data_IF_759700368182
#
_entry.id   IF_759700368182
#
_cell.length_a   1.000
_cell.length_b   1.000
_cell.length_c   1.000
_cell.angle_alpha   90.00
_cell.angle_beta   90.00
_cell.angle_gamma   90.00
#
_symmetry.space_group_name_H-M   'P 1'
#
loop_
_entity.id
_entity.type
_entity.pdbx_description
1 polymer ?
#
# COMPACT_ATOMS: atom_id res chain seq x y z
N UNK A 1 -4.96 -19.65 -2.27
CA UNK A 1 -5.61 -18.10 -2.05
C UNK A 1 -7.32 -18.77 -2.21
N UNK A 2 -8.17 -18.39 -1.98
CA UNK A 2 -9.60 -18.06 -2.21
C UNK A 2 -10.51 -16.73 -1.68
N UNK A 3 -11.19 -16.05 -2.97
CA UNK A 3 -11.75 -15.01 -2.07
C UNK A 3 -13.39 -15.05 -3.43
N UNK A 4 -13.85 -15.95 -3.61
CA UNK A 4 -14.85 -15.92 -4.32
C UNK A 4 -15.90 -17.44 -3.92
N UNK A 5 -16.85 -17.23 -3.32
CA UNK A 5 -17.92 -17.88 -3.03
C UNK A 5 -18.85 -18.18 -3.10
N UNK A 6 -19.34 -19.51 -4.10
CA UNK A 6 -20.72 -20.09 -4.98
C UNK A 6 -21.56 -20.34 -3.69
N UNK A 7 -22.73 -19.44 -4.28
CA UNK A 7 -24.29 -19.88 -3.02
C UNK A 7 -24.60 -21.52 -3.40
N UNK A 8 -25.10 -22.00 -2.73
CA UNK A 8 -25.09 -23.49 -2.65
C UNK A 8 -26.89 -23.65 -3.43
N UNK A 9 -26.94 -23.47 -4.57
CA UNK A 9 -28.06 -23.44 -5.81
C UNK A 9 -27.66 -24.28 -6.39
N UNK A 10 -28.72 -25.52 -7.00
CA UNK A 10 -28.81 -25.88 -7.92
C UNK A 10 -27.15 -27.34 -8.31
N UNK A 11 -26.45 -27.24 -7.07
CA UNK A 11 -25.22 -28.22 -7.05
C UNK A 11 -24.02 -27.41 -7.59
N UNK A 12 -24.44 -26.29 -7.51
CA UNK A 12 -23.19 -25.13 -7.79
C UNK A 12 -21.88 -25.13 -7.05
N UNK A 13 -22.13 -25.53 -5.56
CA UNK A 13 -21.60 -24.92 -4.48
C UNK A 13 -20.37 -26.26 -4.66
N UNK A 14 -20.61 -27.26 -5.72
CA UNK A 14 -19.48 -28.49 -6.08
C UNK A 14 -18.31 -27.56 -6.63
N UNK A 15 -18.24 -25.48 -7.41
CA UNK A 15 -17.11 -25.01 -7.05
C UNK A 15 -16.40 -24.55 -5.96
N UNK A 16 -17.23 -24.77 -4.90
CA UNK A 16 -16.33 -24.44 -3.71
C UNK A 16 -15.46 -25.36 -2.79
N UNK A 17 -14.44 -25.41 -3.90
CA UNK A 17 -13.21 -26.57 -3.68
C UNK A 17 -12.46 -26.31 -1.84
N UNK A 18 -12.24 -27.27 -1.48
CA UNK A 18 -11.36 -27.06 -0.39
C UNK A 18 -9.90 -26.30 -0.88
N UNK A 19 -9.47 -25.39 -0.27
CA UNK A 19 -8.15 -24.67 -0.27
C UNK A 19 -7.18 -24.74 0.93
N UNK A 20 -7.79 -25.10 1.72
CA UNK A 20 -6.98 -25.53 3.18
C UNK A 20 -7.51 -24.80 4.24
N UNK A 21 -7.28 -24.81 5.26
CA UNK A 21 -7.35 -23.72 6.57
C UNK A 21 -8.99 -23.83 6.71
N UNK A 22 -9.68 -24.82 6.53
CA UNK A 22 -10.90 -25.18 6.80
C UNK A 22 -11.54 -24.01 6.32
N UNK A 23 -11.44 -23.55 4.57
CA UNK A 23 -12.35 -22.83 3.70
C UNK A 23 -12.54 -23.12 2.29
N UNK A 24 -14.01 -23.46 2.35
CA UNK A 24 -13.78 -23.65 0.48
C UNK A 24 -14.37 -22.30 -0.39
N UNK A 25 -14.07 -22.85 -1.73
CA UNK A 25 -14.32 -21.33 -2.61
C UNK A 25 -13.56 -21.62 -3.76
N UNK A 26 -13.39 -20.85 -4.59
CA UNK A 26 -13.04 -20.69 -5.79
C UNK A 26 -11.65 -20.15 -5.36
N UNK A 27 -10.34 -21.19 -6.18
CA UNK A 27 -9.22 -20.47 -6.12
C UNK A 27 -8.81 -19.30 -7.08
N UNK A 28 -8.50 -18.17 -6.60
CA UNK A 28 -8.20 -17.52 -7.40
C UNK A 28 -6.87 -17.19 -7.66
N UNK A 29 -6.15 -16.73 -8.69
CA UNK A 29 -4.86 -16.58 -9.82
C UNK A 29 -4.73 -15.15 -10.07
N UNK A 30 -4.97 -14.05 -9.55
CA UNK A 30 -5.24 -12.39 -9.64
C UNK A 30 -4.09 -12.08 -8.51
N UNK A 31 -3.18 -13.17 -7.49
CA UNK A 31 -1.69 -12.72 -6.96
C UNK A 31 -2.19 -11.64 -5.59
N UNK A 32 -3.97 -10.86 -5.72
CA UNK A 32 -4.43 -9.97 -4.23
C UNK A 32 -3.31 -10.68 -3.07
N UNK A 33 -3.42 -12.06 -3.02
CA UNK A 33 -3.34 -11.88 -1.22
C UNK A 33 -1.62 -11.93 -1.13
N UNK A 34 -0.86 -11.97 -1.86
CA UNK A 34 0.53 -11.53 -1.95
C UNK A 34 0.99 -10.20 -2.14
N UNK A 35 0.01 -9.65 -2.44
CA UNK A 35 -0.01 -8.19 -2.93
C UNK A 35 -0.21 -7.00 -1.70
N UNK A 36 -1.82 -7.81 -1.00
CA UNK A 36 -1.79 -7.88 0.56
C UNK A 36 -0.78 -7.74 1.52
N UNK A 37 -0.19 -8.67 1.24
CA UNK A 37 1.11 -9.18 1.97
C UNK A 37 1.94 -8.38 2.28
N UNK A 38 2.28 -8.13 1.25
CA UNK A 38 3.54 -7.24 0.16
C UNK A 38 3.51 -5.85 0.93
N UNK A 39 2.05 -5.17 0.68
CA UNK A 39 1.77 -3.51 1.69
C UNK A 39 1.60 -3.79 3.10
N UNK A 40 1.84 -5.08 3.50
CA UNK A 40 1.84 -4.98 5.19
C UNK A 40 0.21 -4.55 5.68
N UNK A 41 -0.73 -5.25 4.81
CA UNK A 41 -2.46 -5.80 4.92
C UNK A 41 -2.05 -6.98 6.02
N UNK A 42 -2.63 -7.58 7.18
CA UNK A 42 -2.64 -8.57 7.80
C UNK A 42 -4.08 -9.01 7.96
N UNK A 43 -4.99 -7.84 8.48
CA UNK A 43 -6.18 -8.10 9.13
C UNK A 43 -7.38 -7.91 8.03
N UNK A 44 -8.35 -8.15 8.09
CA UNK A 44 -9.78 -8.37 7.29
C UNK A 44 -10.38 -7.06 7.33
N UNK A 45 -10.16 -6.23 8.54
CA UNK A 45 -10.57 -4.85 8.58
C UNK A 45 -9.89 -3.48 7.76
N UNK A 46 -8.66 -4.10 7.97
CA UNK A 46 -8.00 -2.94 6.55
C UNK A 46 -8.41 -3.52 5.32
N UNK A 47 -8.71 -4.69 4.78
CA UNK A 47 -9.30 -5.19 3.49
C UNK A 47 -10.79 -3.98 3.54
N UNK A 48 -11.50 -4.22 4.43
CA UNK A 48 -12.96 -3.51 4.32
C UNK A 48 -12.64 -1.75 4.34
N UNK A 49 -11.63 -1.44 5.34
CA UNK A 49 -11.12 0.36 5.09
C UNK A 49 -10.83 0.71 3.51
N UNK A 50 -10.01 -0.44 3.21
CA UNK A 50 -9.68 -0.05 1.85
C UNK A 50 -11.28 -0.10 0.80
N UNK A 51 -11.59 -1.37 1.15
CA UNK A 51 -12.71 -1.41 -0.28
C UNK A 51 -13.51 -0.54 0.05
N UNK A 52 -13.83 0.54 0.90
CA UNK A 52 -14.94 1.39 1.35
C UNK A 52 -14.30 2.75 0.84
N UNK A 53 -13.11 3.02 1.33
CA UNK A 53 -12.26 3.92 0.69
C UNK A 53 -12.11 4.02 -0.98
N UNK A 54 -11.94 3.39 -1.53
CA UNK A 54 -12.25 3.13 -3.04
C UNK A 54 -13.62 3.44 -3.55
N UNK A 55 -14.12 2.59 -3.13
CA UNK A 55 -15.94 3.36 -3.09
C UNK A 55 -16.19 4.54 -3.11
N UNK A 56 -15.64 5.29 -1.84
CA UNK A 56 -15.78 7.14 -1.89
C UNK A 56 -15.05 7.33 -2.89
N UNK A 57 -13.75 6.97 -3.23
CA UNK A 57 -13.35 7.63 -4.57
C UNK A 57 -13.77 7.40 -5.67
N UNK A 58 -14.07 6.38 -6.09
CA UNK A 58 -14.72 5.99 -7.36
C UNK A 58 -16.05 6.95 -7.32
N UNK A 59 -17.09 7.72 -6.68
CA UNK A 59 -18.03 8.77 -6.05
C UNK A 59 -17.53 9.97 -6.64
N UNK A 60 -16.49 10.35 -5.96
CA UNK A 60 -15.89 11.92 -6.15
C UNK A 60 -15.11 11.57 -7.50
N UNK A 61 -14.60 10.92 -7.94
CA UNK A 61 -14.50 10.69 -9.58
C UNK A 61 -14.96 10.45 -10.57
N UNK A 62 -16.52 10.40 -10.23
CA UNK A 62 -17.52 10.00 -11.07
C UNK A 62 -18.56 11.77 -11.08
N UNK A 63 -18.32 12.39 -9.35
CA UNK A 63 -18.66 13.78 -9.35
C UNK A 63 -17.40 14.58 -9.99
N UNK A 64 -16.16 14.17 -10.16
CA UNK A 64 -15.61 15.44 -10.93
C UNK A 64 -15.38 14.83 -12.12
N UNK A 65 -15.68 14.59 -13.24
CA UNK A 65 -16.62 13.87 -14.61
C UNK A 65 -17.88 14.99 -15.01
N UNK A 66 -18.74 14.57 -13.78
CA UNK A 66 -20.02 15.55 -14.11
C UNK A 66 -19.61 16.97 -13.95
N UNK A 67 -19.01 17.50 -12.81
CA UNK A 67 -18.27 18.85 -12.40
C UNK A 67 -17.52 19.51 -13.83
N UNK A 68 -16.83 18.50 -14.46
CA UNK A 68 -15.96 19.18 -15.22
C UNK A 68 -16.48 19.02 -17.02
N UNK A 69 -17.77 18.36 -16.69
CA UNK A 69 -18.45 18.87 -18.10
C UNK A 69 -19.27 19.81 -18.10
N UNK A 70 -20.66 19.63 -17.01
CA UNK A 70 -21.83 20.13 -16.92
C UNK A 70 -21.84 21.63 -15.85
N UNK A 71 -20.52 22.18 -14.91
CA UNK A 71 -20.52 23.12 -14.29
C UNK A 71 -19.56 23.79 -14.34
N UNK A 72 -18.23 23.22 -14.71
CA UNK A 72 -17.10 24.13 -15.25
C UNK A 72 -16.02 23.06 -16.39
N UNK A 73 -16.63 23.27 -17.48
CA UNK A 73 -15.81 22.51 -18.97
C UNK A 73 -14.73 23.16 -18.66
N UNK A 74 -13.78 22.75 -19.01
CA UNK A 74 -12.53 23.79 -19.34
C UNK A 74 -12.09 23.67 -21.12
N UNK A 75 -11.45 25.32 -21.37
CA UNK A 75 -11.65 25.70 -22.39
C UNK A 75 -10.46 25.27 -23.27
N UNK A 76 -10.28 24.83 -24.12
CA UNK A 76 -9.44 24.03 -25.66
C UNK A 76 -8.01 24.86 -24.99
N UNK A 77 -7.63 26.04 -24.51
CA UNK A 77 -6.35 26.21 -24.50
C UNK A 77 -5.37 25.34 -22.87
N UNK A 78 -6.54 25.29 -22.16
CA UNK A 78 -6.50 24.48 -21.20
C UNK A 78 -5.77 23.25 -21.56
N UNK A 79 -6.70 21.87 -22.16
CA UNK A 79 -5.87 20.91 -23.07
C UNK A 79 -4.88 21.04 -23.82
N UNK A 80 -4.33 21.77 -24.46
CA UNK A 80 -3.78 22.43 -25.62
C UNK A 80 -2.07 22.22 -24.81
N UNK A 81 -2.08 23.08 -23.09
CA UNK A 81 -1.00 22.69 -22.62
C UNK A 81 -0.30 22.13 -22.20
N UNK A 82 0.65 21.36 -22.97
CA UNK A 82 1.44 20.44 -22.86
C UNK A 82 2.48 20.12 -22.02
N UNK A 83 3.01 21.46 -21.93
CA UNK A 83 4.55 21.81 -21.04
C UNK A 83 3.85 21.42 -19.47
N UNK A 84 2.39 22.09 -19.25
CA UNK A 84 1.85 22.02 -17.71
C UNK A 84 1.39 20.74 -17.70
N UNK A 85 1.06 20.14 -19.01
CA UNK A 85 0.44 18.88 -18.53
C UNK A 85 0.99 17.65 -18.32
N UNK A 86 3.05 17.85 -19.07
CA UNK A 86 3.90 16.88 -18.92
C UNK A 86 4.46 17.27 -17.95
N UNK A 87 4.77 18.49 -16.87
CA UNK A 87 5.13 18.46 -15.83
C UNK A 87 4.81 18.65 -14.87
N UNK A 88 3.75 18.45 -14.52
CA UNK A 88 2.45 17.83 -13.71
C UNK A 88 1.99 16.52 -13.94
N UNK A 89 2.01 15.51 -14.67
CA UNK A 89 2.18 14.37 -14.98
C UNK A 89 3.66 13.93 -14.63
N UNK A 90 4.50 13.90 -14.72
CA UNK A 90 5.82 13.71 -14.70
C UNK A 90 6.14 13.51 -12.78
N UNK A 91 6.26 15.08 -12.50
CA UNK A 91 6.80 15.60 -11.23
C UNK A 91 5.89 15.38 -10.01
N UNK A 92 4.24 15.18 -10.22
CA UNK A 92 3.06 15.51 -9.57
C UNK A 92 2.86 13.66 -9.08
N UNK A 93 2.12 13.10 -10.12
CA UNK A 93 2.00 11.49 -10.29
C UNK A 93 3.05 10.77 -9.99
N UNK A 94 3.88 10.74 -10.95
CA UNK A 94 4.72 9.66 -11.49
C UNK A 94 5.81 10.07 -9.95
N UNK A 95 6.18 11.19 -9.66
CA UNK A 95 7.32 11.70 -8.82
C UNK A 95 6.75 11.63 -7.73
N UNK A 96 5.39 12.32 -7.21
CA UNK A 96 5.05 12.55 -6.05
C UNK A 96 4.30 10.49 -5.44
N UNK A 97 3.58 10.62 -6.26
CA UNK A 97 3.31 8.90 -6.49
C UNK A 97 4.13 8.09 -5.80
N UNK A 98 5.31 8.20 -6.27
CA UNK A 98 6.71 6.90 -6.25
C UNK A 98 6.78 7.12 -4.90
N UNK A 99 7.40 8.83 -4.40
CA UNK A 99 7.91 9.38 -3.31
C UNK A 99 6.75 9.00 -1.79
N UNK A 100 5.33 9.00 -2.22
CA UNK A 100 4.74 8.72 -1.09
C UNK A 100 4.63 7.16 -0.72
N UNK A 101 4.60 6.27 -2.22
CA UNK A 101 4.47 4.64 -1.95
C UNK A 101 5.54 4.35 -1.34
N UNK A 102 7.03 4.60 -1.61
CA UNK A 102 8.03 4.76 -0.75
C UNK A 102 8.00 4.93 0.59
N UNK A 103 7.60 6.31 1.39
CA UNK A 103 7.64 6.22 2.07
C UNK A 103 5.72 4.94 3.16
N UNK A 104 5.03 4.80 2.61
CA UNK A 104 4.49 3.63 2.63
C UNK A 104 5.08 1.94 3.12
N UNK A 105 6.09 2.04 1.92
CA UNK A 105 7.04 1.02 2.18
C UNK A 105 7.90 0.93 3.14
N UNK A 106 8.57 2.07 3.23
CA UNK A 106 9.67 2.54 4.83
C UNK A 106 8.81 2.18 5.74
N UNK A 107 7.84 3.03 6.02
CA UNK A 107 7.14 3.29 7.27
C UNK A 107 6.10 1.83 7.98
N UNK A 108 5.34 1.52 6.64
CA UNK A 108 4.93 0.25 7.12
C UNK A 108 4.86 -1.26 6.65
N UNK A 109 5.15 -0.98 5.45
CA UNK A 109 5.47 -2.20 4.78
C UNK A 109 6.61 -3.57 4.74
N UNK A 110 7.61 -2.46 4.99
CA UNK A 110 8.97 -3.40 5.57
C UNK A 110 9.11 -3.83 6.90
N UNK A 111 8.69 -3.12 7.97
CA UNK A 111 9.02 -3.73 9.38
C UNK A 111 8.00 -4.49 9.28
N UNK A 112 6.11 -4.64 8.46
CA UNK A 112 5.76 -5.75 8.43
C UNK A 112 6.20 -6.63 8.48
N UNK A 113 6.57 -6.78 7.19
CA UNK A 113 6.84 -7.80 6.32
C UNK A 113 8.41 -9.11 6.94
N UNK A 114 9.30 -7.69 7.38
CA UNK A 114 10.18 -8.51 8.59
C UNK A 114 9.52 -9.63 9.96
N UNK A 115 9.01 -8.58 10.04
CA UNK A 115 8.48 -9.56 11.16
C UNK A 115 7.72 -10.92 10.93
N UNK A 116 6.97 -10.47 9.56
CA UNK A 116 6.34 -11.58 9.63
C UNK A 116 6.69 -13.16 8.48
N UNK A 117 8.56 -12.65 7.97
CA UNK A 117 9.40 -13.33 7.54
C UNK A 117 10.17 -13.82 8.60
N UNK A 118 9.73 -13.18 9.87
CA UNK A 118 10.74 -14.04 11.12
C UNK A 118 9.93 -15.09 12.10
N UNK A 119 8.61 -15.00 11.11
CA UNK A 119 7.47 -15.84 11.61
C UNK A 119 6.71 -15.36 12.31
N UNK A 120 6.39 -14.12 12.73
CA UNK A 120 5.78 -13.67 14.03
C UNK A 120 4.41 -13.53 12.94
N UNK A 121 3.70 -14.44 13.80
CA UNK A 121 2.06 -14.36 13.34
C UNK A 121 1.76 -13.11 13.41
N UNK A 122 0.29 -13.33 12.47
CA UNK A 122 -0.15 -11.60 11.70
C UNK A 122 -0.72 -10.64 13.02
N UNK A 123 -1.45 -11.02 14.03
CA UNK A 123 -2.11 -10.99 15.17
C UNK A 123 -1.27 -10.52 16.01
N UNK A 124 0.14 -10.54 16.36
CA UNK A 124 1.21 -10.60 17.01
C UNK A 124 1.66 -9.39 16.49
N UNK A 125 1.88 -9.33 15.12
CA UNK A 125 2.36 -7.64 14.59
C UNK A 125 1.87 -6.67 14.96
N UNK A 126 2.66 -5.16 15.42
CA UNK A 126 1.85 -4.42 15.98
C UNK A 126 1.54 -3.51 14.85
N UNK A 127 0.38 -2.75 14.83
CA UNK A 127 -0.39 -2.27 14.04
C UNK A 127 0.64 -1.15 13.35
N UNK A 128 0.24 -1.03 12.15
CA UNK A 128 1.00 0.07 10.97
C UNK A 128 1.33 1.21 11.97
N UNK A 129 0.03 2.23 12.48
CA UNK A 129 0.50 3.41 13.22
C UNK A 129 1.50 3.08 14.14
N UNK A 130 1.42 1.97 14.95
CA UNK A 130 2.41 2.09 15.90
C UNK A 130 4.29 2.11 15.74
N UNK A 131 4.61 1.59 14.44
CA UNK A 131 5.58 1.99 13.83
C UNK A 131 5.70 3.50 14.05
N UNK A 132 5.20 4.36 13.33
CA UNK A 132 5.36 5.56 13.55
C UNK A 132 5.56 5.84 14.44
N UNK A 133 4.42 5.74 15.54
CA UNK A 133 4.26 6.95 16.89
C UNK A 133 5.17 6.01 17.70
N UNK A 134 5.63 5.38 17.47
CA UNK A 134 6.63 4.16 18.89
C UNK A 134 8.18 4.15 18.49
N UNK A 135 9.18 5.12 17.71
CA UNK A 135 9.93 4.63 16.89
C UNK A 135 10.90 3.76 17.41
N UNK A 136 10.83 3.23 18.88
CA UNK A 136 11.68 2.00 19.43
C UNK A 136 12.05 1.06 18.48
N UNK A 137 10.34 0.81 17.62
CA UNK A 137 9.94 -0.41 17.34
C UNK A 137 10.66 -0.48 16.01
N UNK A 138 10.89 0.64 15.16
CA UNK A 138 11.82 0.87 13.82
C UNK A 138 13.54 0.47 14.11
N UNK A 139 13.74 1.13 15.92
CA UNK A 139 14.96 0.91 16.18
C UNK A 139 15.85 -0.25 16.77
N UNK A 140 14.63 -1.25 16.87
CA UNK A 140 14.93 -2.43 17.07
C UNK A 140 15.04 -3.35 15.75
N UNK A 141 14.74 -2.78 14.69
CA UNK A 141 14.66 -3.29 13.32
C UNK A 141 16.04 -2.29 12.42
N UNK A 142 16.03 -1.58 12.78
CA UNK A 142 17.01 -0.73 12.03
C UNK A 142 17.73 0.77 12.65
N UNK A 143 18.36 -0.18 13.49
CA UNK A 143 19.06 0.52 14.26
C UNK A 143 20.39 1.58 13.78
N UNK A 144 20.87 1.52 12.70
CA UNK A 144 21.76 2.38 12.03
C UNK A 144 21.17 3.57 12.27
N UNK A 145 19.89 3.95 12.08
CA UNK A 145 19.33 5.36 12.30
C UNK A 145 18.60 5.25 13.79
N UNK A 146 18.85 7.22 14.01
CA UNK A 146 18.04 7.17 15.66
C UNK A 146 16.76 7.79 15.31
N UNK A 147 15.58 6.72 14.82
CA UNK A 147 14.64 7.12 15.09
C UNK A 147 13.56 7.52 15.63
N UNK A 148 13.13 8.84 15.52
CA UNK A 148 12.51 9.81 16.18
C UNK A 148 11.62 10.61 15.82
N UNK A 149 11.15 12.09 15.58
CA UNK A 149 10.20 12.66 15.00
C UNK A 149 11.08 13.79 14.18
N UNK A 150 12.00 14.29 14.31
CA UNK A 150 13.21 14.85 13.92
C UNK A 150 14.59 14.02 13.91
N UNK A 151 14.75 13.28 14.62
CA UNK A 151 16.19 12.99 14.73
C UNK A 151 16.31 11.68 13.49
N UNK A 152 15.33 11.49 12.83
CA UNK A 152 15.39 10.07 11.88
C UNK A 152 15.58 10.64 10.33
N UNK A 153 15.14 11.85 10.26
CA UNK A 153 15.69 12.83 8.80
C UNK A 153 16.97 13.46 8.71
N UNK A 154 17.59 13.66 10.36
CA UNK A 154 19.11 14.42 10.37
C UNK A 154 19.71 13.59 9.13
N UNK A 155 20.08 12.59 8.91
CA UNK A 155 20.96 12.20 8.02
C UNK A 155 20.44 12.59 6.44
N UNK A 156 19.74 12.75 6.38
CA UNK A 156 18.74 12.81 4.79
C UNK A 156 19.51 14.65 4.98
N UNK A 157 19.57 15.60 5.32
CA UNK A 157 19.66 16.69 5.25
C UNK A 157 21.31 16.92 5.54
N UNK A 158 21.65 16.13 5.98
CA UNK A 158 23.27 16.50 6.32
C UNK A 158 24.29 15.51 4.95
N UNK A 159 23.49 14.92 4.29
CA UNK A 159 24.00 13.44 3.27
C UNK A 159 24.98 12.60 4.05
N UNK A 160 24.70 12.21 5.23
CA UNK A 160 24.96 11.20 5.67
C UNK A 160 24.04 9.87 5.20
N UNK A 161 24.07 9.76 4.21
CA UNK A 161 23.04 9.00 3.51
C UNK A 161 23.13 7.28 3.90
N UNK A 162 24.13 6.89 4.23
CA UNK A 162 24.81 5.91 4.50
C UNK A 162 24.20 4.66 5.74
N UNK A 163 23.46 5.70 6.75
CA UNK A 163 22.47 5.76 7.41
C UNK A 163 21.32 4.85 7.25
N UNK A 164 21.03 5.18 6.32
CA UNK A 164 19.87 4.30 5.86
C UNK A 164 19.56 2.86 4.72
N UNK A 165 20.99 2.67 4.95
CA UNK A 165 21.46 1.20 4.01
C UNK A 165 20.71 -0.56 4.63
N UNK A 166 19.99 -0.20 5.83
CA UNK A 166 19.38 -0.92 6.30
C UNK A 166 18.04 -1.76 5.76
N UNK A 167 17.31 -0.43 5.14
CA UNK A 167 16.15 -0.71 4.18
C UNK A 167 16.08 -0.17 3.23
N UNK A 168 17.17 0.95 3.04
CA UNK A 168 17.29 1.50 1.32
C UNK A 168 18.74 0.22 0.63
N UNK A 169 18.36 -0.94 0.41
CA UNK A 169 19.41 -1.82 0.21
C UNK A 169 19.72 -2.07 -1.50
N UNK A 170 20.50 -2.93 -1.78
CA UNK A 170 21.18 -2.65 -2.99
C UNK A 170 21.49 -4.34 -3.12
N UNK A 171 20.51 -5.22 -2.73
CA UNK A 171 20.91 -6.62 -2.68
C UNK A 171 21.03 -7.75 -3.89
N UNK A 172 20.01 -6.98 -4.47
CA UNK A 172 20.09 -7.74 -6.14
C UNK A 172 19.93 -9.30 -6.77
N UNK A 173 18.50 -9.64 -5.75
CA UNK A 173 18.02 -11.30 -5.78
C UNK A 173 17.33 -11.26 -4.83
N UNK A 174 16.86 -12.72 -4.53
CA UNK A 174 16.34 -13.43 -3.78
C UNK A 174 16.76 -14.05 -2.75
#
# INVERSE_FOLDING_TARGET
>A
PSAQVVWPIFGQEILNGDVGGGFEGIRITSGLFHLWRAAGITNEFQLLCTAIGGLVMAGLCLFAGWFHYHKRAPKLEWFQNVESMLNHHLAGPLGLGSLAWAGHQIHVAIPINKMLDAGVPADQVPLPHEFILKPALMKEMFPSVDWGIFSGVVPFFTLDWGKYAEFLTFKGGL
#
